data_IF_168927543082
#
_entry.id   IF_168927543082
#
_cell.length_a   1.000
_cell.length_b   1.000
_cell.length_c   1.000
_cell.angle_alpha   90.00
_cell.angle_beta   90.00
_cell.angle_gamma   90.00
#
_symmetry.space_group_name_H-M   'P 1'
#
loop_
_entity.id
_entity.type
_entity.pdbx_description
1 polymer ?
#
# COMPACT_ATOMS: atom_id res chain seq x y z
N UNK A 1 -10.17 -12.99 -1.95
CA UNK A 1 -10.05 -11.92 -1.92
C UNK A 1 -8.92 -11.31 -3.17
N UNK A 2 -7.99 -11.64 -3.74
CA UNK A 2 -7.36 -11.85 -4.61
C UNK A 2 -7.96 -10.52 -5.54
N UNK A 3 -8.73 -11.74 -6.53
CA UNK A 3 -9.39 -11.46 -7.67
C UNK A 3 -10.43 -9.83 -7.58
N UNK A 4 -11.16 -9.90 -6.41
CA UNK A 4 -11.80 -8.32 -6.69
C UNK A 4 -11.08 -6.93 -6.27
N UNK A 5 -9.53 -7.12 -5.13
CA UNK A 5 -8.94 -6.17 -5.68
C UNK A 5 -7.96 -5.61 -6.69
N UNK A 6 -7.44 -6.36 -7.74
CA UNK A 6 -7.15 -6.56 -9.22
C UNK A 6 -7.92 -5.96 -9.70
N UNK A 7 -9.06 -6.07 -9.93
CA UNK A 7 -10.56 -5.03 -10.44
C UNK A 7 -10.48 -4.03 -10.24
N UNK A 8 -10.38 -3.34 -9.16
CA UNK A 8 -10.48 -1.92 -8.57
C UNK A 8 -9.13 -1.37 -8.89
N UNK A 9 -7.79 -1.47 -8.98
CA UNK A 9 -6.54 -1.05 -9.37
C UNK A 9 -6.62 -1.07 -11.39
N UNK A 10 -7.34 -1.94 -12.03
CA UNK A 10 -7.84 -1.56 -13.31
C UNK A 10 -9.05 -0.53 -13.41
N UNK A 11 -9.48 0.02 -12.70
CA UNK A 11 -10.38 1.11 -12.74
C UNK A 11 -10.16 2.51 -12.61
N UNK A 12 -8.30 2.67 -12.02
CA UNK A 12 -7.91 3.94 -11.37
C UNK A 12 -6.73 4.46 -12.07
N UNK A 13 -6.26 3.53 -12.91
CA UNK A 13 -5.17 4.07 -13.89
C UNK A 13 -5.12 4.09 -15.06
N UNK A 14 -6.31 5.18 -15.03
CA UNK A 14 -6.81 5.35 -16.65
C UNK A 14 -6.74 6.95 -17.00
N UNK A 15 -5.39 7.45 -17.48
CA UNK A 15 -5.30 8.31 -18.61
C UNK A 15 -4.02 9.68 -18.68
N UNK A 16 -3.68 9.66 -19.04
CA UNK A 16 -1.88 10.71 -19.35
C UNK A 16 -2.75 12.00 -19.89
N UNK A 17 -2.15 12.76 -19.35
CA UNK A 17 -2.67 14.21 -19.51
C UNK A 17 -1.78 14.86 -20.84
N UNK A 18 -2.10 15.59 -21.78
CA UNK A 18 -1.95 16.30 -22.82
C UNK A 18 -2.12 17.86 -22.53
N UNK A 19 -0.94 18.79 -23.05
CA UNK A 19 -1.29 19.86 -23.00
C UNK A 19 -0.63 20.91 -24.41
N UNK A 20 -1.46 21.67 -24.47
CA UNK A 20 -1.38 22.70 -26.10
C UNK A 20 -1.32 23.80 -25.00
N UNK A 21 -0.45 24.69 -26.17
CA UNK A 21 -0.51 26.21 -26.00
C UNK A 21 -0.78 26.70 -26.73
N UNK A 22 -1.44 28.04 -26.94
CA UNK A 22 -0.90 29.35 -28.02
C UNK A 22 -0.77 30.57 -27.44
N UNK A 23 -0.36 31.26 -28.29
CA UNK A 23 0.29 33.12 -28.14
C UNK A 23 -1.17 34.07 -28.62
N UNK A 24 -1.22 35.14 -28.53
CA UNK A 24 -0.57 36.03 -29.50
C UNK A 24 -0.99 37.50 -29.15
N UNK A 25 -0.77 38.69 -29.99
CA UNK A 25 -0.24 39.58 -29.32
C UNK A 25 -0.64 41.11 -29.19
N UNK A 26 0.31 41.73 -29.04
CA UNK A 26 0.06 43.57 -28.87
C UNK A 26 -1.12 44.14 -29.89
N UNK A 27 -1.75 44.90 -29.07
CA UNK A 27 -1.87 46.70 -29.57
C UNK A 27 -1.89 47.68 -28.87
N UNK A 28 -1.35 48.86 -29.22
CA UNK A 28 -1.53 49.93 -27.59
C UNK A 28 -2.22 51.31 -28.58
N UNK A 29 -3.10 52.21 -28.22
CA UNK A 29 -3.90 52.87 -28.45
C UNK A 29 -3.47 54.56 -28.08
N UNK A 30 -2.96 55.27 -28.93
CA UNK A 30 -2.77 56.96 -28.53
C UNK A 30 -4.47 57.43 -28.68
N UNK A 31 -4.41 58.88 -28.29
CA UNK A 31 -4.93 60.69 -28.11
C UNK A 31 -6.24 60.20 -27.41
N UNK A 32 -6.64 61.02 -26.17
CA UNK A 32 -7.41 62.04 -25.76
C UNK A 32 -9.23 61.56 -25.84
N UNK A 33 -9.71 61.24 -26.91
CA UNK A 33 -10.99 60.94 -26.77
C UNK A 33 -11.33 59.42 -25.52
N UNK A 34 -10.47 59.20 -24.76
CA UNK A 34 -10.21 58.56 -22.93
C UNK A 34 -11.18 58.80 -22.33
N UNK A 35 -11.31 60.63 -21.40
CA UNK A 35 -11.48 60.32 -20.79
C UNK A 35 -12.79 60.94 -20.10
N UNK A 36 -13.78 61.19 -21.51
CA UNK A 36 -14.74 61.27 -21.23
C UNK A 36 -15.95 60.01 -21.27
N UNK A 37 -15.20 59.03 -22.08
CA UNK A 37 -16.09 57.90 -22.10
C UNK A 37 -15.42 57.11 -20.93
N UNK A 38 -14.54 57.23 -19.95
CA UNK A 38 -14.33 56.90 -18.60
C UNK A 38 -14.92 57.12 -17.24
N UNK A 39 -15.98 58.05 -17.99
CA UNK A 39 -16.56 58.36 -16.64
C UNK A 39 -17.71 58.35 -16.51
N UNK A 40 -18.22 57.90 -17.82
CA UNK A 40 -19.99 57.48 -18.12
C UNK A 40 -19.95 55.71 -18.30
N UNK A 41 -18.59 55.32 -18.58
CA UNK A 41 -18.52 53.47 -18.24
C UNK A 41 -18.33 53.51 -16.59
N UNK A 42 -17.58 54.15 -15.95
CA UNK A 42 -17.45 54.15 -14.50
C UNK A 42 -18.67 54.17 -13.48
N UNK A 43 -19.47 55.00 -14.06
CA UNK A 43 -20.64 54.97 -13.09
C UNK A 43 -22.18 54.02 -14.12
N UNK A 44 -21.82 53.28 -15.18
CA UNK A 44 -22.26 51.98 -15.30
C UNK A 44 -21.47 50.51 -14.60
N UNK A 45 -20.24 50.89 -14.24
CA UNK A 45 -19.17 49.54 -13.48
C UNK A 45 -19.74 49.49 -12.34
N UNK A 46 -20.18 50.93 -12.16
CA UNK A 46 -20.60 51.21 -10.18
C UNK A 46 -21.99 50.45 -9.76
N UNK A 47 -23.06 50.28 -10.64
CA UNK A 47 -24.61 49.88 -10.65
C UNK A 47 -24.32 48.89 -11.09
N UNK A 48 -23.51 47.76 -12.02
CA UNK A 48 -23.43 46.65 -11.85
C UNK A 48 -22.64 45.65 -11.17
N UNK A 49 -22.01 46.67 -10.45
CA UNK A 49 -21.07 45.91 -9.06
C UNK A 49 -21.80 45.61 -7.57
N UNK A 50 -22.96 46.52 -7.83
CA UNK A 50 -24.02 46.41 -6.62
C UNK A 50 -25.08 45.36 -6.90
N UNK A 51 -25.32 44.84 -8.02
CA UNK A 51 -26.32 43.93 -8.58
C UNK A 51 -25.93 42.26 -9.20
N UNK A 52 -24.16 42.21 -9.38
CA UNK A 52 -23.75 40.87 -9.99
C UNK A 52 -23.45 40.33 -8.71
N UNK A 53 -22.99 38.72 -8.41
CA UNK A 53 -22.58 38.15 -7.66
C UNK A 53 -21.37 37.63 -7.87
N UNK A 54 -20.53 38.15 -7.16
CA UNK A 54 -18.98 38.15 -7.12
C UNK A 54 -18.30 37.05 -7.42
N UNK A 55 -16.95 36.98 -8.57
CA UNK A 55 -16.50 35.71 -8.80
C UNK A 55 -15.53 35.18 -8.07
N UNK A 56 -15.73 35.55 -6.75
CA UNK A 56 -14.81 34.79 -5.71
C UNK A 56 -16.28 33.56 -5.09
N UNK A 57 -17.06 34.01 -5.22
CA UNK A 57 -18.07 33.54 -4.82
C UNK A 57 -18.50 31.82 -5.83
N UNK A 58 -18.29 32.14 -7.39
CA UNK A 58 -18.40 31.38 -8.18
C UNK A 58 -17.29 30.35 -8.11
N UNK A 59 -15.55 30.71 -7.83
CA UNK A 59 -14.67 29.97 -7.58
C UNK A 59 -14.79 28.95 -6.17
N UNK A 60 -15.90 29.73 -5.52
CA UNK A 60 -15.72 29.17 -3.63
C UNK A 60 -16.89 27.92 -4.24
N UNK A 61 -17.94 28.17 -4.49
CA UNK A 61 -18.48 27.45 -5.52
C UNK A 61 -18.54 26.06 -6.38
N UNK A 62 -17.61 26.23 -7.04
CA UNK A 62 -17.12 25.20 -7.92
C UNK A 62 -15.67 24.13 -7.28
N UNK A 63 -15.33 24.89 -6.09
CA UNK A 63 -14.40 23.87 -5.07
C UNK A 63 -14.47 23.23 -4.54
N UNK A 64 -16.00 24.06 -3.99
CA UNK A 64 -17.29 23.34 -2.61
C UNK A 64 -17.79 22.03 -4.28
N UNK A 65 -18.25 22.40 -5.01
CA UNK A 65 -18.80 21.41 -5.54
C UNK A 65 -18.04 20.07 -6.24
N UNK A 66 -16.94 20.54 -6.60
CA UNK A 66 -15.85 19.46 -7.49
C UNK A 66 -15.30 18.93 -5.63
N UNK A 67 -15.38 19.31 -4.36
CA UNK A 67 -15.02 18.64 -3.00
C UNK A 67 -16.40 17.62 -2.77
N UNK A 68 -17.19 18.19 -3.10
CA UNK A 68 -18.71 17.39 -2.98
C UNK A 68 -19.07 16.50 -3.46
N UNK A 69 -18.46 15.90 -4.86
CA UNK A 69 -18.19 15.27 -5.68
C UNK A 69 -17.58 14.10 -5.49
N UNK A 70 -15.97 14.44 -4.51
CA UNK A 70 -15.06 13.80 -4.39
C UNK A 70 -15.53 12.76 -3.40
N UNK A 71 -16.04 13.99 -2.43
CA UNK A 71 -16.65 13.83 -1.38
C UNK A 71 -17.91 12.29 -1.35
N UNK A 72 -19.13 12.54 -2.48
CA UNK A 72 -19.75 11.59 -2.63
C UNK A 72 -19.39 10.42 -3.50
N UNK A 73 -17.95 10.32 -4.32
CA UNK A 73 -16.93 9.11 -5.06
C UNK A 73 -16.42 8.59 -3.72
N UNK A 74 -16.27 9.00 -3.04
CA UNK A 74 -15.76 8.05 -1.75
C UNK A 74 -16.36 7.95 -0.23
N UNK A 75 -17.75 8.51 -0.54
CA UNK A 75 -18.79 8.00 0.36
C UNK A 75 -19.24 6.31 -0.40
N UNK A 76 -19.39 6.61 -2.24
CA UNK A 76 -19.42 5.39 -2.84
C UNK A 76 -18.67 4.26 -2.82
N UNK A 77 -17.81 4.42 -2.85
CA UNK A 77 -16.68 3.76 -2.51
C UNK A 77 -16.34 2.81 -1.79
N UNK A 78 -16.82 3.92 -0.49
CA UNK A 78 -16.84 2.81 0.85
C UNK A 78 -17.81 2.17 1.06
N UNK A 79 -18.96 2.39 0.77
CA UNK A 79 -20.14 1.48 0.64
C UNK A 79 -20.26 0.61 -0.38
N UNK A 80 -19.43 0.53 -1.28
CA UNK A 80 -19.06 -0.76 -2.16
C UNK A 80 -18.35 -1.56 -1.34
N UNK A 81 -17.29 -1.24 -0.86
CA UNK A 81 -16.06 -1.69 0.07
C UNK A 81 -16.91 -2.38 1.40
N UNK A 82 -17.83 -1.81 1.91
CA UNK A 82 -18.44 -1.99 2.60
C UNK A 82 -19.55 -3.99 2.46
N UNK A 83 -20.29 -3.27 1.32
CA UNK A 83 -20.84 -4.71 0.69
C UNK A 83 -20.05 -5.70 1.18
N UNK A 84 -18.94 -5.37 0.51
CA UNK A 84 -17.51 -6.53 -0.17
C UNK A 84 -17.08 -7.04 1.04
N UNK A 85 -16.80 -6.14 2.33
CA UNK A 85 -16.93 -6.83 3.05
C UNK A 85 -17.14 -7.38 3.95
N UNK A 86 -18.49 -7.19 4.21
CA UNK A 86 -20.13 -7.85 4.71
C UNK A 86 -19.68 -9.41 4.03
N UNK A 87 -19.11 -9.61 3.08
CA UNK A 87 -18.93 -11.02 2.62
C UNK A 87 -17.73 -11.72 3.30
N UNK A 88 -16.39 -11.05 3.72
CA UNK A 88 -15.89 -11.29 4.38
C UNK A 88 -16.03 -11.52 5.81
N UNK A 89 -15.55 -12.60 6.51
CA UNK A 89 -15.99 -12.66 8.08
C UNK A 89 -15.06 -11.63 8.95
N UNK A 90 -15.43 -10.62 9.47
CA UNK A 90 -14.47 -9.94 10.24
C UNK A 90 -13.57 -11.15 11.15
N UNK A 91 -12.07 -10.35 10.62
CA UNK A 91 -11.06 -11.09 11.80
C UNK A 91 -11.30 -11.58 13.20
N UNK A 92 -11.66 -12.89 13.44
CA UNK A 92 -11.85 -13.30 14.59
C UNK A 92 -11.12 -12.81 15.71
N UNK A 93 -11.00 -12.38 16.92
CA UNK A 93 -10.21 -12.04 18.21
C UNK A 93 -9.04 -13.48 18.19
N UNK A 94 -9.94 -14.59 17.84
CA UNK A 94 -8.87 -16.07 17.25
C UNK A 94 -7.86 -15.79 16.76
N UNK A 95 -7.92 -14.63 15.40
CA UNK A 95 -6.95 -15.25 14.23
C UNK A 95 -6.01 -14.07 14.93
N UNK A 96 -6.05 -13.41 15.20
CA UNK A 96 -5.24 -11.90 15.94
C UNK A 96 -4.15 -12.82 17.20
N UNK A 97 -4.77 -13.59 17.98
CA UNK A 97 -4.23 -14.62 18.60
C UNK A 97 -3.41 -15.79 18.27
N UNK A 98 -3.79 -16.34 17.05
CA UNK A 98 -2.95 -17.47 16.30
C UNK A 98 -1.80 -16.96 15.95
N UNK A 99 -2.12 -15.50 14.89
CA UNK A 99 -0.67 -14.90 14.48
C UNK A 99 0.61 -14.52 15.41
N UNK A 100 -0.05 -13.92 16.63
CA UNK A 100 1.03 -13.87 17.65
C UNK A 100 1.24 -15.01 18.32
N UNK A 101 0.15 -16.12 18.79
CA UNK A 101 1.26 -17.20 18.93
C UNK A 101 2.13 -17.95 17.88
N UNK A 102 1.91 -18.05 16.62
CA UNK A 102 3.08 -18.34 15.70
C UNK A 102 3.94 -17.19 15.57
N UNK A 103 3.75 -16.37 15.85
CA UNK A 103 5.05 -14.99 15.84
C UNK A 103 6.25 -15.77 16.79
N UNK A 104 5.50 -15.61 18.21
CA UNK A 104 6.39 -16.34 19.41
C UNK A 104 7.14 -17.64 19.05
N UNK A 105 6.36 -18.47 18.50
CA UNK A 105 7.22 -19.95 17.93
C UNK A 105 7.90 -19.77 16.92
N UNK A 106 8.10 -18.71 15.54
CA UNK A 106 8.95 -18.27 15.07
C UNK A 106 10.38 -18.07 15.31
N UNK A 107 10.21 -17.19 16.58
CA UNK A 107 11.06 -16.40 17.58
C UNK A 107 11.94 -17.38 18.01
N UNK A 108 11.23 -18.15 18.74
CA UNK A 108 12.01 -19.39 19.25
C UNK A 108 12.52 -20.49 18.56
N UNK A 109 12.18 -20.75 17.61
CA UNK A 109 13.01 -21.25 16.26
C UNK A 109 13.99 -20.73 15.82
N UNK A 110 13.69 -19.78 15.70
CA UNK A 110 15.12 -18.80 15.15
C UNK A 110 16.13 -18.55 16.10
N UNK A 111 16.06 -18.61 17.70
CA UNK A 111 16.70 -18.65 18.10
C UNK A 111 17.88 -20.29 18.55
N UNK A 112 16.86 -20.94 18.09
CA UNK A 112 17.21 -22.79 18.03
C UNK A 112 17.98 -22.83 16.88
N UNK A 113 18.38 -21.95 15.89
CA UNK A 113 18.89 -22.42 14.76
C UNK A 113 20.14 -21.10 14.92
N UNK A 114 19.86 -19.92 15.21
CA UNK A 114 21.15 -19.42 15.30
C UNK A 114 22.16 -20.26 16.12
N UNK A 115 21.37 -20.75 17.70
CA UNK A 115 22.37 -21.43 18.16
C UNK A 115 23.21 -22.56 17.96
N UNK A 116 22.53 -23.59 16.66
CA UNK A 116 22.93 -24.47 16.12
C UNK A 116 24.11 -23.70 14.95
N UNK A 117 23.62 -23.08 14.09
CA UNK A 117 24.63 -22.39 13.57
C UNK A 117 26.08 -21.81 13.77
N UNK A 118 25.59 -21.23 15.06
CA UNK A 118 27.15 -21.06 15.61
C UNK A 118 27.98 -22.43 16.22
N UNK A 119 27.29 -23.34 16.16
CA UNK A 119 27.90 -24.59 16.73
C UNK A 119 28.73 -25.24 15.61
N UNK A 120 28.05 -24.98 14.50
CA UNK A 120 27.97 -25.91 13.00
C UNK A 120 29.18 -24.86 12.78
N UNK A 121 29.20 -23.88 12.57
CA UNK A 121 30.43 -22.81 11.78
C UNK A 121 31.49 -22.74 12.50
N UNK A 122 31.81 -22.69 13.78
CA UNK A 122 32.88 -23.60 14.76
C UNK A 122 33.42 -24.70 14.01
N UNK A 123 32.75 -26.04 13.91
CA UNK A 123 33.26 -26.72 13.17
C UNK A 123 33.81 -27.28 11.83
N UNK A 124 32.78 -26.34 11.11
CA UNK A 124 33.53 -25.76 10.05
C UNK A 124 34.38 -25.70 9.73
N UNK A 125 34.63 -24.59 10.38
CA UNK A 125 36.12 -23.36 10.29
C UNK A 125 37.05 -24.50 10.45
N UNK A 126 37.06 -25.24 11.50
CA UNK A 126 38.29 -26.32 12.23
C UNK A 126 39.12 -26.90 11.36
N UNK A 127 37.39 -27.84 10.57
CA UNK A 127 37.77 -29.00 9.62
C UNK A 127 38.34 -28.22 8.15
N UNK A 128 37.86 -27.19 7.65
CA UNK A 128 38.61 -26.53 6.81
C UNK A 128 39.81 -25.81 6.88
N UNK A 129 40.18 -25.42 8.29
CA UNK A 129 41.65 -24.87 8.56
C UNK A 129 42.50 -26.47 8.89
N UNK A 130 42.09 -27.72 8.99
CA UNK A 130 43.07 -28.76 9.16
C UNK A 130 43.27 -29.52 7.61
N UNK A 131 42.38 -29.49 6.97
CA UNK A 131 42.05 -29.52 5.57
C UNK A 131 42.65 -31.23 5.35
N UNK A 132 42.55 -32.36 5.96
CA UNK A 132 42.09 -33.22 6.64
C UNK A 132 41.13 -34.33 6.19
N UNK A 133 39.75 -33.79 6.08
CA UNK A 133 39.29 -34.34 6.57
C UNK A 133 37.77 -33.87 5.83
N UNK A 134 38.03 -34.03 4.04
CA UNK A 134 37.20 -33.69 2.71
C UNK A 134 35.40 -34.29 3.45
N UNK A 135 35.42 -35.84 3.70
CA UNK A 135 34.07 -36.31 3.55
C UNK A 135 33.33 -35.59 4.94
N UNK A 136 34.30 -35.08 6.10
CA UNK A 136 33.90 -34.47 7.40
C UNK A 136 33.60 -32.64 6.99
N UNK A 137 34.03 -32.57 5.68
CA UNK A 137 33.82 -30.23 5.70
C UNK A 137 32.24 -30.87 4.74
N UNK A 138 32.61 -32.13 4.01
CA UNK A 138 30.78 -32.13 2.67
C UNK A 138 29.53 -32.37 3.84
N UNK A 139 29.86 -33.08 4.52
CA UNK A 139 28.68 -33.78 5.22
C UNK A 139 28.17 -31.99 6.33
N UNK A 140 29.58 -31.82 7.23
CA UNK A 140 29.48 -30.50 7.77
C UNK A 140 28.45 -29.09 6.70
N UNK A 141 28.88 -29.23 5.62
CA UNK A 141 28.34 -27.96 4.61
C UNK A 141 26.72 -28.52 3.85
N UNK A 142 26.51 -30.14 4.14
CA UNK A 142 25.03 -30.23 3.99
C UNK A 142 24.47 -29.66 5.16
N UNK A 143 24.40 -30.01 6.25
CA UNK A 143 24.07 -29.55 7.46
C UNK A 143 23.68 -28.12 7.97
N UNK A 144 24.91 -27.59 7.01
CA UNK A 144 25.04 -26.00 6.83
C UNK A 144 23.88 -25.22 5.75
N UNK A 145 24.05 -26.16 5.08
CA UNK A 145 23.04 -25.59 3.74
C UNK A 145 21.62 -25.94 4.25
N UNK A 146 21.52 -27.41 5.11
CA UNK A 146 19.66 -27.38 5.74
C UNK A 146 19.19 -26.41 6.57
N UNK A 147 20.61 -25.92 7.86
CA UNK A 147 19.87 -24.74 8.53
C UNK A 147 20.01 -23.57 7.83
N UNK A 148 20.58 -23.23 6.65
CA UNK A 148 20.24 -21.76 6.32
C UNK A 148 18.72 -21.96 5.71
N UNK A 149 18.25 -23.02 4.57
CA UNK A 149 17.31 -23.18 3.76
C UNK A 149 16.23 -22.99 5.68
N UNK A 150 16.32 -24.15 6.46
CA UNK A 150 15.49 -23.80 7.38
C UNK A 150 15.12 -22.31 8.04
N UNK A 151 16.20 -21.49 7.92
CA UNK A 151 15.84 -19.66 8.68
C UNK A 151 15.80 -19.18 7.18
N UNK A 152 15.70 -19.15 6.10
CA UNK A 152 14.55 -18.52 4.86
C UNK A 152 13.53 -18.83 5.10
N UNK A 153 13.04 -20.29 5.23
CA UNK A 153 11.69 -20.72 5.09
C UNK A 153 10.90 -20.30 6.59
N UNK A 154 11.61 -19.51 7.97
CA UNK A 154 11.55 -19.17 8.78
C UNK A 154 11.35 -17.69 8.67
N UNK A 155 12.06 -17.32 7.56
CA UNK A 155 11.80 -15.56 7.27
C UNK A 155 10.79 -15.30 6.52
N UNK A 156 10.50 -16.04 5.24
CA UNK A 156 9.38 -16.00 4.17
C UNK A 156 8.36 -16.31 5.43
N UNK A 157 8.13 -17.01 6.31
CA UNK A 157 7.00 -17.29 7.33
C UNK A 157 6.65 -16.03 7.95
N UNK A 158 7.45 -15.63 8.62
CA UNK A 158 7.65 -14.30 9.58
C UNK A 158 7.29 -13.24 8.89
N UNK A 159 7.82 -13.09 7.81
CA UNK A 159 7.28 -11.55 6.82
C UNK A 159 5.94 -11.67 5.94
N UNK A 160 4.98 -13.16 6.27
CA UNK A 160 4.33 -13.38 5.94
C UNK A 160 2.68 -13.23 6.72
N UNK A 161 3.33 -13.14 8.42
CA UNK A 161 2.64 -12.87 9.71
C UNK A 161 2.56 -11.32 9.72
N UNK A 162 4.07 -10.68 9.46
CA UNK A 162 4.02 -9.33 9.56
C UNK A 162 3.27 -8.80 8.86
N UNK A 163 2.62 -8.79 7.57
CA UNK A 163 1.89 -8.32 6.91
C UNK A 163 0.49 -8.67 7.08
N UNK A 164 0.12 -9.69 7.62
CA UNK A 164 -1.31 -10.22 8.09
C UNK A 164 -1.50 -9.20 9.98
N UNK A 165 -0.83 -9.17 10.33
CA UNK A 165 -0.63 -8.32 11.46
C UNK A 165 -0.73 -6.47 11.16
N UNK A 166 -0.10 -6.12 10.31
CA UNK A 166 -0.39 -5.11 9.37
C UNK A 166 -1.46 -4.96 8.75
N UNK A 167 -2.32 -5.46 8.08
CA UNK A 167 -3.51 -5.65 7.19
C UNK A 167 -4.64 -5.93 8.80
N UNK A 168 -5.04 -6.46 9.44
CA UNK A 168 -5.38 -6.28 10.86
C UNK A 168 -5.40 -5.09 11.39
N UNK A 169 -4.30 -4.65 12.00
CA UNK A 169 -4.20 -3.23 12.55
C UNK A 169 -5.28 -1.74 11.49
N UNK A 170 -4.82 -2.45 10.21
CA UNK A 170 -5.44 -1.17 9.07
C UNK A 170 -7.23 -1.63 9.47
N UNK A 171 -7.37 -2.84 9.23
CA UNK A 171 -8.76 -3.42 9.23
C UNK A 171 -9.32 -2.57 10.87
N UNK A 172 -8.80 -2.60 11.75
CA UNK A 172 -9.33 -2.73 13.63
C UNK A 172 -9.41 -0.93 13.17
N UNK A 173 -8.29 -0.13 12.33
CA UNK A 173 -8.44 1.07 12.44
C UNK A 173 -9.91 1.82 11.61
N UNK A 174 -9.47 1.25 10.39
CA UNK A 174 -10.77 1.60 9.39
C UNK A 174 -12.31 1.04 9.87
N UNK A 175 -12.16 0.52 11.40
CA UNK A 175 -13.79 -0.51 11.50
C UNK A 175 -13.72 1.01 12.81
N UNK A 176 -13.03 1.42 13.24
CA UNK A 176 -13.01 2.74 14.14
C UNK A 176 -13.49 3.99 13.50
N UNK A 177 -12.93 4.25 12.58
CA UNK A 177 -13.08 5.86 11.17
C UNK A 177 -14.24 4.91 11.15
N UNK A 178 -14.56 4.41 10.54
CA UNK A 178 -15.99 4.16 9.61
C UNK A 178 -16.97 4.29 10.73
N UNK A 179 -17.13 3.95 11.73
CA UNK A 179 -17.94 4.26 12.93
C UNK A 179 -18.19 5.51 13.17
N UNK A 180 -17.38 6.31 13.59
CA UNK A 180 -17.26 7.61 13.73
C UNK A 180 -17.85 8.36 12.93
N UNK A 181 -17.35 7.70 11.53
CA UNK A 181 -18.03 8.92 10.36
C UNK A 181 -19.28 8.52 10.07
N UNK A 182 -20.25 7.63 10.46
CA UNK A 182 -21.08 7.02 10.46
C UNK A 182 -22.36 7.80 11.23
N UNK A 183 -21.97 8.16 12.23
CA UNK A 183 -22.46 8.90 13.32
C UNK A 183 -22.74 10.37 12.95
N UNK A 184 -21.48 11.09 12.11
CA UNK A 184 -21.38 12.02 11.60
C UNK A 184 -22.45 12.15 10.45
N UNK A 185 -22.68 11.11 9.62
CA UNK A 185 -23.50 11.01 8.24
C UNK A 185 -24.60 10.74 8.75
N UNK A 186 -25.12 10.53 9.88
CA UNK A 186 -26.20 9.90 10.46
C UNK A 186 -27.19 11.72 10.59
N UNK A 187 -26.32 12.58 10.60
CA UNK A 187 -26.91 13.88 10.60
C UNK A 187 -27.28 14.74 9.32
N UNK A 188 -28.06 15.35 9.18
CA UNK A 188 -28.33 15.91 7.98
C UNK A 188 -27.82 17.50 7.84
N UNK A 189 -27.62 17.57 6.58
CA UNK A 189 -26.11 18.04 6.30
C UNK A 189 -26.47 20.05 6.56
N UNK A 190 -27.84 20.30 6.37
CA UNK A 190 -28.46 21.39 7.34
C UNK A 190 -27.87 21.63 8.96
N UNK A 191 -28.25 20.64 9.69
CA UNK A 191 -27.82 20.41 11.25
C UNK A 191 -26.52 20.40 11.36
N UNK A 192 -25.09 20.17 10.44
CA UNK A 192 -23.86 20.04 10.45
C UNK A 192 -23.24 21.53 10.99
N UNK A 193 -22.42 21.19 11.79
CA UNK A 193 -21.48 22.21 12.30
C UNK A 193 -20.74 22.02 11.40
N UNK A 194 -19.73 23.54 10.94
CA UNK A 194 -18.61 23.50 10.05
C UNK A 194 -17.54 22.50 10.87
N UNK A 195 -17.53 22.32 11.80
CA UNK A 195 -16.22 21.31 12.92
C UNK A 195 -16.54 20.22 12.35
N UNK A 196 -17.93 19.52 12.65
CA UNK A 196 -18.39 18.78 11.97
C UNK A 196 -18.13 17.88 10.46
N UNK A 197 -18.08 18.96 9.72
CA UNK A 197 -17.88 18.97 7.88
C UNK A 197 -16.48 18.64 7.69
N UNK A 198 -15.95 19.57 8.74
CA UNK A 198 -14.26 19.14 8.70
C UNK A 198 -13.87 18.00 9.33
N UNK A 199 -14.32 17.88 10.61
CA UNK A 199 -14.06 16.23 10.52
C UNK A 199 -14.19 15.27 9.99
N UNK A 200 -15.69 15.22 9.31
CA UNK A 200 -16.01 14.06 7.88
C UNK A 200 -15.00 14.54 7.24
N UNK A 201 -13.92 14.98 6.47
CA UNK A 201 -13.78 15.22 5.53
C UNK A 201 -12.12 14.48 6.05
N UNK A 202 -11.28 15.00 7.20
CA UNK A 202 -10.49 14.24 8.22
C UNK A 202 -10.55 12.57 7.91
N UNK A 203 -11.64 12.59 8.50
CA UNK A 203 -11.80 10.98 8.90
C UNK A 203 -11.92 10.20 6.98
N UNK A 204 -12.28 10.97 5.90
CA UNK A 204 -12.39 10.27 4.58
C UNK A 204 -11.43 10.37 4.47
N UNK A 205 -10.02 11.44 4.35
CA UNK A 205 -8.84 11.72 4.15
C UNK A 205 -7.97 9.98 4.63
N UNK A 206 -8.59 9.71 6.28
CA UNK A 206 -7.48 9.27 6.69
C UNK A 206 -8.02 7.62 6.34
N UNK A 207 -9.75 7.26 6.11
CA UNK A 207 -9.72 6.35 5.41
C UNK A 207 -8.84 5.87 4.14
N UNK A 208 -9.09 7.11 3.02
CA UNK A 208 -8.31 6.87 1.73
C UNK A 208 -6.71 6.29 1.93
N UNK A 209 -6.16 7.01 2.86
CA UNK A 209 -4.75 6.51 3.15
C UNK A 209 -4.96 5.19 3.73
N UNK A 210 -6.10 4.65 4.23
CA UNK A 210 -5.71 3.19 4.98
C UNK A 210 -5.93 1.98 3.87
N UNK A 211 -6.60 2.92 2.64
CA UNK A 211 -6.90 1.70 1.39
C UNK A 211 -5.70 2.12 0.52
N UNK A 212 -4.88 3.40 0.57
CA UNK A 212 -3.29 3.00 -0.09
C UNK A 212 -2.75 2.38 0.69
N UNK A 213 -2.35 2.33 2.00
CA UNK A 213 -1.35 1.79 2.61
C UNK A 213 -1.75 -0.14 2.62
N UNK A 214 -3.36 -0.49 2.39
CA UNK A 214 -3.36 -1.98 2.35
C UNK A 214 -2.86 -2.18 0.50
N UNK A 215 -3.32 -1.28 -0.26
CA UNK A 215 -2.41 -1.20 -1.67
C UNK A 215 -0.98 -1.93 -1.54
N UNK A 216 -0.23 -0.72 -0.86
CA UNK A 216 1.06 -0.90 -1.06
C UNK A 216 1.28 -2.99 -0.20
N UNK A 217 0.61 -2.93 0.71
CA UNK A 217 0.76 -4.31 1.53
C UNK A 217 0.47 -5.51 0.09
N UNK A 218 -0.58 -5.43 -0.26
CA UNK A 218 -0.71 -6.39 -1.38
C UNK A 218 0.91 -6.39 -2.75
N UNK A 219 0.64 -5.28 -3.01
CA UNK A 219 1.64 -5.40 -3.79
C UNK A 219 3.10 -5.48 -3.32
N UNK A 220 4.01 -5.40 -1.85
CA UNK A 220 5.01 -6.15 -1.43
C UNK A 220 4.40 -7.66 -0.98
N UNK A 221 3.63 -8.00 -1.08
CA UNK A 221 3.52 -9.53 -1.20
C UNK A 221 3.14 -10.13 -2.24
N UNK A 222 2.82 -9.28 -3.58
CA UNK A 222 3.41 -10.26 -4.99
C UNK A 222 4.48 -9.88 -5.20
N UNK A 223 5.32 -8.67 -4.82
CA UNK A 223 6.84 -8.81 -5.19
C UNK A 223 7.62 -9.75 -4.24
N UNK A 224 6.83 -10.29 -3.12
CA UNK A 224 7.74 -11.12 -2.56
C UNK A 224 7.51 -12.69 -2.83
N UNK A 225 5.82 -12.86 -3.44
CA UNK A 225 5.98 -14.54 -3.86
C UNK A 225 6.60 -14.46 -5.20
N UNK A 226 6.65 -13.56 -5.97
CA UNK A 226 6.96 -13.47 -7.02
C UNK A 226 9.05 -14.19 -7.18
N UNK A 227 9.39 -13.42 -5.97
CA UNK A 227 10.93 -13.73 -5.61
C UNK A 227 11.08 -15.02 -4.91
N UNK A 228 10.19 -15.19 -4.13
CA UNK A 228 10.36 -17.02 -3.63
C UNK A 228 10.04 -18.24 -4.85
N UNK A 229 9.24 -17.58 -6.06
CA UNK A 229 8.91 -18.38 -6.96
C UNK A 229 10.29 -18.44 -8.18
N UNK A 230 10.91 -17.24 -8.47
CA UNK A 230 11.95 -17.74 -8.67
C UNK A 230 13.40 -18.19 -7.84
N UNK A 231 13.22 -18.09 -6.65
CA UNK A 231 14.59 -19.16 -5.80
C UNK A 231 14.06 -20.42 -6.08
N UNK A 232 12.72 -20.56 -5.49
CA UNK A 232 12.27 -22.01 -5.59
C UNK A 232 12.61 -22.75 -7.40
N UNK A 233 12.57 -22.26 -8.23
CA UNK A 233 12.85 -22.57 -9.69
C UNK A 233 14.31 -22.16 -10.15
N UNK A 234 15.28 -21.58 -9.23
CA UNK A 234 16.70 -21.68 -9.10
C UNK A 234 17.18 -23.06 -8.85
N UNK A 235 16.61 -23.40 -7.40
CA UNK A 235 16.50 -24.59 -6.64
C UNK A 235 16.26 -25.38 -7.49
N UNK A 236 15.12 -25.79 -8.60
CA UNK A 236 15.19 -27.02 -9.22
C UNK A 236 15.47 -26.88 -10.34
N UNK A 237 16.29 -25.58 -10.88
CA UNK A 237 17.35 -25.91 -12.25
C UNK A 237 18.61 -26.40 -11.78
N UNK A 238 19.06 -25.63 -10.43
CA UNK A 238 20.15 -26.55 -9.78
C UNK A 238 20.43 -28.00 -9.41
N UNK A 239 19.26 -28.41 -9.35
CA UNK A 239 19.04 -29.71 -8.34
C UNK A 239 18.64 -30.53 -10.19
N UNK A 240 17.82 -30.20 -11.03
CA UNK A 240 18.52 -30.86 -12.26
C UNK A 240 19.35 -30.42 -13.33
N UNK A 241 20.42 -29.84 -12.88
CA UNK A 241 21.53 -29.86 -13.35
C UNK A 241 22.36 -30.73 -12.63
N UNK A 242 21.92 -31.50 -11.67
CA UNK A 242 23.00 -32.44 -10.82
C UNK A 242 23.67 -31.86 -9.73
N UNK A 243 23.62 -30.18 -9.79
CA UNK A 243 24.49 -29.23 -8.88
C UNK A 243 24.38 -29.52 -7.41
N UNK A 244 22.88 -30.40 -7.05
CA UNK A 244 22.25 -30.74 -5.48
C UNK A 244 22.78 -32.33 -5.42
N UNK A 245 23.08 -33.45 -6.45
CA UNK A 245 22.70 -34.81 -6.52
C UNK A 245 24.16 -35.59 -6.44
N UNK A 246 24.95 -34.70 -6.85
CA UNK A 246 26.48 -35.37 -7.13
C UNK A 246 27.23 -36.38 -5.94
N UNK A 247 26.02 -37.03 -5.70
CA UNK A 247 26.69 -38.45 -4.66
C UNK A 247 25.48 -39.33 -4.71
N UNK A 248 25.87 -40.47 -5.34
CA UNK A 248 25.56 -42.10 -5.35
C UNK A 248 25.99 -42.60 -7.14
N UNK A 249 27.28 -43.44 -6.85
CA UNK A 249 27.89 -44.16 -8.03
C UNK A 249 28.77 -43.29 -8.63
N UNK A 250 30.17 -43.82 -7.90
CA UNK A 250 31.84 -43.76 -8.53
C UNK A 250 31.85 -45.02 -7.68
N UNK A 251 31.61 -46.32 -8.86
CA UNK A 251 32.09 -47.47 -8.22
C UNK A 251 33.55 -47.65 -9.57
N UNK A 252 34.97 -47.20 -9.02
CA UNK A 252 35.41 -47.47 -10.41
C UNK A 252 35.91 -48.95 -10.33
N UNK A 253 35.54 -49.68 -11.29
CA UNK A 253 36.12 -50.90 -11.35
C UNK A 253 37.24 -51.06 -12.14
#
# INVERSE_FOLDING_TARGET
MFFIWECFRRSVTGSEIKNETEEDSSTTPTSVKDVTDKILSSSKIILSKVLTPTKDKVKEKRLLSRHDELKERARQLLDQARRDASKSQPTSPTQVFAIQNEMDALEREQKQIDKQAAVLEKKLRSVMELGNNKDQEEMLMVEWFTLVNKKNALLRRQMQLNILEKEDDLERRFELLNRELRSILSMEDWQKTEEQKLRENLLLSELVSIVNKRDELVHHLDSQERAIEDDDKIERDLSRAGLTQRNNNCTIQ
#
